data_IF_295308736225
#
_entry.id   IF_295308736225
#
_cell.length_a   1.000
_cell.length_b   1.000
_cell.length_c   1.000
_cell.angle_alpha   90.00
_cell.angle_beta   90.00
_cell.angle_gamma   90.00
#
_symmetry.space_group_name_H-M   'P 1'
#
loop_
_entity.id
_entity.type
_entity.pdbx_description
1 polymer ?
#
# COMPACT_ATOMS: atom_id res chain seq x y z
N UNK A 1 34.86 36.81 4.89
CA UNK A 1 34.63 36.13 3.52
C UNK A 1 34.24 34.95 3.62
N UNK A 2 33.35 34.35 4.47
CA UNK A 2 33.29 33.07 4.53
C UNK A 2 31.31 32.42 4.74
N UNK A 3 31.03 33.70 4.65
CA UNK A 3 29.67 34.04 4.94
C UNK A 3 28.12 33.59 3.46
N UNK A 4 29.38 34.25 2.61
CA UNK A 4 28.58 34.51 0.94
C UNK A 4 28.17 32.74 0.79
N UNK A 5 29.37 32.52 0.77
CA UNK A 5 29.08 30.68 0.10
C UNK A 5 28.01 30.48 0.19
N UNK A 6 27.39 30.29 1.02
CA UNK A 6 26.59 29.58 1.92
C UNK A 6 25.32 29.74 1.39
N UNK A 7 25.18 31.17 1.67
CA UNK A 7 23.88 31.07 0.98
C UNK A 7 23.36 30.82 -0.19
N UNK A 8 24.46 31.00 -1.23
CA UNK A 8 24.45 30.60 -2.57
C UNK A 8 24.65 28.99 -3.14
N UNK A 9 24.80 28.68 -2.31
CA UNK A 9 24.46 26.73 -2.31
C UNK A 9 23.19 26.05 -1.57
N UNK A 10 23.00 27.18 -0.60
CA UNK A 10 21.57 26.78 -0.34
C UNK A 10 20.38 27.22 -1.02
N UNK A 11 20.77 28.50 -1.46
CA UNK A 11 19.64 28.65 -2.88
C UNK A 11 19.63 27.97 -4.30
N UNK A 12 20.77 27.27 -4.39
CA UNK A 12 20.76 26.70 -5.25
C UNK A 12 20.49 25.26 -5.56
N UNK A 13 20.45 24.56 -4.23
CA UNK A 13 19.80 23.40 -3.71
C UNK A 13 18.27 23.53 -3.66
N UNK A 14 18.24 24.81 -2.98
CA UNK A 14 16.68 24.61 -2.94
C UNK A 14 15.96 24.79 -4.40
N UNK A 15 16.33 25.86 -5.78
CA UNK A 15 15.68 26.00 -6.65
C UNK A 15 15.39 24.54 -7.90
N UNK A 16 16.74 23.77 -7.04
CA UNK A 16 17.57 21.99 -7.83
C UNK A 16 15.60 21.35 -7.36
N UNK A 17 15.54 21.25 -5.98
CA UNK A 17 14.59 20.50 -5.86
C UNK A 17 13.38 20.97 -5.88
N UNK A 18 12.79 22.20 -6.07
CA UNK A 18 11.88 23.02 -6.51
C UNK A 18 11.45 22.26 -7.76
N UNK A 19 12.50 22.69 -8.61
CA UNK A 19 12.73 22.42 -10.96
C UNK A 19 12.41 20.62 -10.58
N UNK A 20 12.75 19.57 -9.64
CA UNK A 20 11.97 18.37 -9.89
C UNK A 20 10.76 18.14 -8.81
N UNK A 21 11.01 18.51 -7.97
CA UNK A 21 9.26 18.44 -7.67
C UNK A 21 8.13 18.87 -8.79
N UNK A 22 8.46 19.86 -9.80
CA UNK A 22 7.90 20.62 -10.30
C UNK A 22 7.69 19.90 -11.76
N UNK A 23 8.86 18.79 -12.03
CA UNK A 23 8.97 17.72 -12.88
C UNK A 23 8.56 16.60 -12.53
N UNK A 24 8.02 15.96 -11.49
CA UNK A 24 7.76 14.71 -10.83
C UNK A 24 6.06 15.33 -11.13
N UNK A 25 5.46 16.52 -10.64
CA UNK A 25 3.96 16.61 -10.86
C UNK A 25 3.32 16.76 -12.35
N UNK A 26 4.57 17.29 -13.31
CA UNK A 26 4.04 17.25 -14.79
C UNK A 26 4.21 16.02 -15.28
N UNK A 27 5.21 15.30 -14.90
CA UNK A 27 5.08 13.55 -15.45
C UNK A 27 3.61 13.40 -15.23
N UNK A 28 3.44 13.32 -14.07
CA UNK A 28 1.93 12.80 -13.62
C UNK A 28 1.23 13.34 -13.92
N UNK A 29 1.10 14.37 -14.69
CA UNK A 29 -0.39 15.19 -15.07
C UNK A 29 -0.13 14.62 -16.98
N UNK A 30 0.83 14.39 -17.19
CA UNK A 30 1.08 13.75 -18.83
C UNK A 30 0.53 12.65 -19.05
N UNK A 31 1.17 11.74 -17.76
CA UNK A 31 0.34 9.94 -18.11
C UNK A 31 -1.51 10.29 -17.69
N UNK A 32 -1.45 11.03 -16.92
CA UNK A 32 -3.23 11.42 -16.68
C UNK A 32 -3.51 11.80 -17.98
N UNK A 33 -3.21 12.55 -18.28
CA UNK A 33 -3.74 12.86 -20.08
C UNK A 33 -3.56 11.29 -20.98
N UNK A 34 -2.47 11.40 -21.62
CA UNK A 34 -2.25 10.15 -22.23
C UNK A 34 -3.06 9.01 -21.66
N UNK A 35 -2.95 8.43 -20.54
CA UNK A 35 -4.13 7.10 -19.96
C UNK A 35 -5.78 7.08 -20.37
N UNK A 36 -6.15 8.64 -19.98
CA UNK A 36 -7.69 8.91 -19.78
C UNK A 36 -7.34 8.53 -17.93
N UNK A 37 -6.52 8.84 -17.07
CA UNK A 37 -6.04 8.13 -16.23
C UNK A 37 -6.59 9.41 -14.70
N UNK A 38 -6.66 9.16 -13.45
CA UNK A 38 -6.45 9.51 -12.54
C UNK A 38 -5.37 8.58 -11.57
N UNK A 39 -4.56 9.97 -10.89
CA UNK A 39 -2.91 9.07 -10.16
C UNK A 39 -2.74 9.92 -9.17
N UNK A 40 -2.84 9.01 -7.83
CA UNK A 40 -3.02 9.92 -6.55
C UNK A 40 -1.76 8.66 -6.07
N UNK A 41 -0.93 9.96 -5.64
CA UNK A 41 0.59 9.49 -5.14
C UNK A 41 0.97 10.12 -3.62
N UNK A 42 1.80 9.66 -3.03
CA UNK A 42 2.13 10.21 -1.82
C UNK A 42 3.47 9.14 -1.75
N UNK A 43 4.25 10.03 -1.17
CA UNK A 43 5.80 9.18 -0.85
C UNK A 43 6.17 9.70 0.75
N UNK A 44 6.11 9.22 1.95
CA UNK A 44 6.38 9.89 2.76
C UNK A 44 8.02 9.42 3.91
N UNK A 45 8.40 9.85 4.38
CA UNK A 45 9.82 9.45 5.36
C UNK A 45 9.46 8.56 6.44
N UNK A 46 10.34 7.71 7.14
CA UNK A 46 9.71 7.20 7.93
C UNK A 46 9.34 7.88 9.06
N UNK A 47 9.04 9.25 9.26
CA UNK A 47 8.37 9.86 10.16
C UNK A 47 7.22 10.49 9.94
N UNK A 48 6.92 9.90 8.82
CA UNK A 48 5.45 10.45 7.87
C UNK A 48 5.06 11.94 7.38
N UNK A 49 6.67 12.24 7.48
CA UNK A 49 6.63 13.49 6.36
C UNK A 49 6.73 13.09 5.25
N UNK A 50 5.74 14.37 4.78
CA UNK A 50 5.93 14.60 3.08
C UNK A 50 7.02 14.50 2.52
N UNK A 51 7.46 13.66 1.56
CA UNK A 51 8.56 13.70 0.63
C UNK A 51 7.72 14.46 -1.26
N UNK A 52 6.93 13.41 -1.30
CA UNK A 52 6.10 14.39 -2.29
C UNK A 52 4.83 13.87 -2.63
N UNK A 53 3.97 13.94 -3.20
CA UNK A 53 2.57 13.71 -3.86
C UNK A 53 2.15 14.43 -4.89
N UNK A 54 0.69 13.69 -5.40
CA UNK A 54 0.40 14.10 -6.81
C UNK A 54 -1.99 14.03 -6.43
N UNK A 55 -2.45 14.30 -6.04
CA UNK A 55 -3.68 13.83 -5.89
C UNK A 55 -3.55 13.89 -4.40
N UNK A 56 -2.95 13.86 -3.10
CA UNK A 56 -2.44 13.27 -2.17
C UNK A 56 -3.87 13.28 -0.97
N UNK A 57 -4.51 13.91 -1.24
CA UNK A 57 -6.32 13.94 -0.44
C UNK A 57 -7.21 13.76 -1.32
N UNK A 58 -7.08 12.88 -2.09
CA UNK A 58 -8.41 12.76 -3.25
C UNK A 58 -8.83 11.21 -2.71
N UNK A 59 -9.70 10.75 -2.51
CA UNK A 59 -10.44 9.58 -1.97
C UNK A 59 -10.14 8.42 -2.93
N UNK A 60 -9.52 7.17 -2.86
CA UNK A 60 -9.86 6.14 -3.94
C UNK A 60 -9.98 4.87 -3.09
N UNK A 61 -10.85 4.26 -3.93
CA UNK A 61 -11.01 2.98 -3.70
C UNK A 61 -10.07 2.02 -3.35
N UNK A 62 -9.85 1.81 -1.70
CA UNK A 62 -8.54 0.71 -1.08
C UNK A 62 -8.05 -0.73 -2.42
N UNK A 63 -9.12 -1.06 -2.21
CA UNK A 63 -9.22 -2.48 -2.63
C UNK A 63 -8.06 -3.34 -2.02
N UNK A 64 -7.41 -4.31 -2.51
CA UNK A 64 -6.47 -5.36 -1.85
C UNK A 64 -5.84 -4.66 -0.97
N UNK A 65 -5.69 -3.30 -1.21
CA UNK A 65 -4.50 -2.37 -0.18
C UNK A 65 -4.39 -2.97 1.28
N UNK A 66 -6.19 -2.55 1.49
CA UNK A 66 -6.08 -2.97 3.16
C UNK A 66 -5.65 -3.88 3.78
N UNK A 67 -5.24 -4.93 2.83
CA UNK A 67 -4.85 -6.11 3.46
C UNK A 67 -3.95 -6.28 4.76
N UNK A 68 -2.55 -4.90 3.84
CA UNK A 68 -1.65 -4.79 4.73
C UNK A 68 -1.93 -4.58 5.63
N UNK A 69 -2.55 -3.26 6.38
CA UNK A 69 -3.11 -3.01 7.65
C UNK A 69 -3.91 -3.95 8.14
N UNK A 70 -5.14 -4.85 7.56
CA UNK A 70 -5.34 -5.87 8.17
C UNK A 70 -4.48 -6.90 8.88
N UNK A 71 -3.33 -7.17 8.08
CA UNK A 71 -2.49 -8.18 8.77
C UNK A 71 -1.90 -7.07 9.77
N UNK A 72 -1.60 -5.77 9.89
CA UNK A 72 -0.73 -4.98 10.81
C UNK A 72 -1.78 -5.19 12.18
N UNK A 73 -2.85 -5.19 11.82
CA UNK A 73 -3.58 -5.36 12.84
C UNK A 73 -3.53 -6.88 13.82
N UNK A 74 -3.83 -7.50 12.70
CA UNK A 74 -3.56 -9.00 13.18
C UNK A 74 -2.23 -9.03 14.27
N UNK A 75 -1.21 -8.68 13.64
CA UNK A 75 0.22 -9.16 14.32
C UNK A 75 -0.01 -8.36 15.62
N UNK A 76 -0.61 -6.99 15.94
CA UNK A 76 -0.71 -6.41 16.97
C UNK A 76 -1.55 -6.98 18.11
N UNK A 77 -2.49 -8.10 17.41
CA UNK A 77 -3.06 -8.64 18.38
C UNK A 77 -1.93 -9.70 19.12
N UNK A 78 -1.44 -10.42 18.02
CA UNK A 78 -0.45 -11.52 18.53
C UNK A 78 1.01 -10.75 19.11
N UNK A 79 1.08 -9.88 19.05
CA UNK A 79 2.30 -8.91 19.88
C UNK A 79 1.66 -8.27 21.78
N UNK A 80 0.25 -8.42 21.57
CA UNK A 80 -0.69 -8.22 22.81
C UNK A 80 -0.95 -9.26 23.82
N UNK A 81 -0.79 -11.10 23.03
CA UNK A 81 -1.22 -12.04 23.40
C UNK A 81 -2.80 -11.93 23.15
N UNK A 82 -3.21 -11.47 22.75
CA UNK A 82 -4.65 -11.83 22.12
C UNK A 82 -4.82 -12.05 21.20
N UNK A 83 -3.84 -13.01 20.39
CA UNK A 83 -4.04 -13.90 19.49
C UNK A 83 -2.49 -14.47 19.06
N UNK A 84 -2.83 -15.61 18.74
CA UNK A 84 -2.06 -16.89 18.21
C UNK A 84 -1.53 -17.19 17.14
N UNK A 85 -0.45 -16.38 16.29
CA UNK A 85 -0.11 -16.90 14.67
C UNK A 85 -0.40 -18.47 14.51
N UNK A 86 -0.05 -19.26 15.64
CA UNK A 86 -0.23 -21.02 15.40
C UNK A 86 -1.62 -21.18 15.85
N UNK A 87 -2.54 -20.62 15.71
CA UNK A 87 -4.34 -20.73 15.83
C UNK A 87 -4.38 -20.91 15.02
N UNK A 88 -5.47 -22.64 14.57
CA UNK A 88 -6.21 -22.88 13.60
C UNK A 88 -7.46 -22.35 13.35
N UNK A 89 -7.89 -21.24 12.82
CA UNK A 89 -8.88 -20.88 11.77
C UNK A 89 -9.93 -22.09 10.92
N UNK A 90 -11.06 -22.36 11.99
CA UNK A 90 -11.62 -23.57 10.84
C UNK A 90 -12.83 -22.62 10.07
N UNK A 91 -12.68 -23.29 8.47
CA UNK A 91 -13.64 -22.63 7.51
C UNK A 91 -14.29 -23.98 6.70
N UNK A 92 -15.21 -23.43 6.01
CA UNK A 92 -16.16 -24.26 5.39
C UNK A 92 -15.87 -24.25 3.97
N UNK A 93 -16.68 -24.31 2.96
CA UNK A 93 -16.94 -24.41 1.33
C UNK A 93 -17.25 -22.29 0.83
N UNK A 94 -18.28 -22.17 1.94
CA UNK A 94 -18.69 -20.77 2.20
C UNK A 94 -17.85 -19.49 2.56
N UNK A 95 -16.33 -19.61 3.10
CA UNK A 95 -15.34 -19.20 2.76
C UNK A 95 -14.84 -19.29 1.18
N UNK A 96 -15.23 -19.74 0.51
CA UNK A 96 -14.64 -19.58 -0.99
C UNK A 96 -15.35 -18.46 -1.80
N UNK A 97 -14.56 -17.37 -1.80
CA UNK A 97 -14.99 -16.14 -2.60
C UNK A 97 -14.36 -16.29 -3.71
N UNK A 98 -14.35 -15.33 -4.80
CA UNK A 98 -13.85 -14.96 -6.01
C UNK A 98 -12.16 -15.01 -5.58
N UNK A 99 -11.11 -15.34 -6.10
CA UNK A 99 -9.77 -15.16 -6.24
C UNK A 99 -9.65 -15.50 -4.30
N UNK A 100 -9.49 -16.88 -4.38
CA UNK A 100 -9.17 -17.59 -2.85
C UNK A 100 -8.22 -18.94 -3.08
N UNK A 101 -7.36 -18.23 -3.85
CA UNK A 101 -5.73 -19.69 -4.26
C UNK A 101 -5.74 -20.27 -3.23
N UNK A 102 -5.82 -19.90 -1.84
CA UNK A 102 -4.99 -20.58 -0.55
C UNK A 102 -5.97 -21.42 0.23
N UNK A 103 -6.79 -20.42 0.35
CA UNK A 103 -8.38 -20.95 0.98
C UNK A 103 -8.50 -21.99 0.43
N UNK A 104 -9.35 -22.12 -1.58
CA UNK A 104 -8.91 -23.15 -1.74
C UNK A 104 -8.56 -24.25 -1.85
N UNK A 105 -7.33 -23.90 -1.47
CA UNK A 105 -6.11 -25.13 -1.64
C UNK A 105 -6.47 -26.05 -0.08
N UNK A 106 -6.41 -25.13 0.81
CA UNK A 106 -6.90 -25.83 2.26
C UNK A 106 -7.91 -25.88 2.78
N UNK A 107 -8.90 -26.06 1.93
CA UNK A 107 -9.89 -26.57 2.28
C UNK A 107 -10.52 -27.83 2.55
N UNK A 108 -9.53 -28.59 2.08
CA UNK A 108 -9.99 -30.03 2.52
C UNK A 108 -9.31 -30.47 3.97
N UNK A 109 -8.32 -29.67 4.47
CA UNK A 109 -8.10 -29.76 6.02
C UNK A 109 -8.79 -28.79 6.67
N UNK A 110 -9.69 -28.12 5.99
CA UNK A 110 -11.01 -27.21 6.78
C UNK A 110 -10.08 -26.20 7.63
N UNK A 111 -9.04 -25.84 7.67
CA UNK A 111 -8.34 -24.71 8.17
C UNK A 111 -7.48 -24.19 8.03
N UNK A 112 -6.94 -22.78 8.07
CA UNK A 112 -5.58 -22.40 8.34
C UNK A 112 -5.24 -21.59 9.25
N UNK A 113 -3.85 -21.31 9.59
CA UNK A 113 -3.56 -20.40 10.62
C UNK A 113 -3.62 -19.01 10.67
N UNK A 114 -3.22 -18.39 11.79
CA UNK A 114 -3.74 -17.17 11.91
C UNK A 114 -2.74 -16.60 10.56
N UNK A 115 -1.21 -17.18 11.51
CA UNK A 115 -0.04 -16.56 9.94
C UNK A 115 -0.32 -17.19 9.08
N UNK A 116 -0.77 -18.19 8.36
CA UNK A 116 -0.98 -18.17 7.04
C UNK A 116 -1.80 -18.20 6.26
N UNK A 117 -3.24 -17.31 7.34
CA UNK A 117 -4.10 -16.49 6.66
C UNK A 117 -3.84 -15.16 5.84
N UNK A 118 -2.47 -13.98 7.17
CA UNK A 118 -2.10 -13.12 7.00
C UNK A 118 -0.87 -12.78 5.96
N UNK A 119 -0.13 -14.09 5.83
CA UNK A 119 0.51 -14.92 4.81
C UNK A 119 -0.18 -14.63 3.52
N UNK A 120 -1.39 -15.28 3.28
CA UNK A 120 -1.77 -15.36 2.18
C UNK A 120 -2.45 -13.91 1.70
N UNK A 121 -3.08 -13.89 2.15
CA UNK A 121 -3.86 -12.00 2.21
C UNK A 121 -3.42 -11.17 1.85
N UNK A 122 -1.80 -11.15 2.48
CA UNK A 122 -0.45 -10.03 1.91
C UNK A 122 -0.04 -10.14 0.38
N UNK A 123 -0.07 -12.15 -0.09
CA UNK A 123 1.16 -11.99 -0.73
C UNK A 123 0.76 -12.78 -1.57
N UNK A 124 -0.78 -13.31 -1.94
CA UNK A 124 -1.34 -13.66 -3.08
C UNK A 124 -2.75 -13.15 -3.23
N UNK A 125 -3.14 -12.04 -2.33
CA UNK A 125 -4.18 -11.55 -1.99
C UNK A 125 -5.44 -12.38 -1.93
N UNK A 126 -5.62 -12.85 -1.40
CA UNK A 126 -6.62 -14.47 -0.43
C UNK A 126 -7.85 -13.62 -0.40
N UNK A 127 -8.57 -13.70 -0.87
CA UNK A 127 -9.67 -12.54 -0.86
C UNK A 127 -10.70 -13.76 0.45
N UNK A 128 -10.54 -14.88 0.29
CA UNK A 128 -10.90 -16.07 1.67
C UNK A 128 -10.58 -15.73 2.88
N UNK A 129 -8.93 -15.52 2.76
CA UNK A 129 -8.12 -15.65 4.28
C UNK A 129 -8.49 -14.49 4.29
N UNK A 130 -8.70 -12.90 3.79
CA UNK A 130 -8.87 -12.00 4.33
C UNK A 130 -10.38 -12.04 4.47
N UNK A 131 -11.42 -12.18 3.87
CA UNK A 131 -12.51 -12.59 4.85
C UNK A 131 -12.51 -13.41 6.16
N UNK A 132 -11.65 -14.26 6.50
CA UNK A 132 -11.91 -15.24 7.88
C UNK A 132 -11.04 -14.25 8.58
N UNK A 133 -9.63 -13.72 8.11
CA UNK A 133 -9.17 -12.70 9.16
C UNK A 133 -10.12 -11.33 9.70
N UNK A 134 -10.98 -10.82 8.92
CA UNK A 134 -11.90 -10.29 9.11
C UNK A 134 -12.97 -10.79 9.96
N UNK A 135 -13.26 -11.89 10.15
CA UNK A 135 -14.05 -12.62 11.00
C UNK A 135 -14.04 -12.56 11.64
N UNK A 136 -12.64 -12.63 12.53
CA UNK A 136 -11.55 -12.80 13.51
C UNK A 136 -11.48 -11.88 14.34
N UNK A 137 -11.44 -10.66 13.76
CA UNK A 137 -10.91 -9.21 14.18
C UNK A 137 -12.32 -8.33 14.76
N UNK A 138 -13.47 -8.97 13.96
CA UNK A 138 -15.05 -8.35 14.58
C UNK A 138 -15.67 -7.86 12.94
N UNK A 139 -14.78 -7.65 11.86
CA UNK A 139 -15.28 -7.32 10.65
C UNK A 139 -14.99 -6.22 10.29
N UNK A 140 -15.70 -5.37 9.06
CA UNK A 140 -15.02 -4.12 9.09
C UNK A 140 -14.73 -2.82 9.85
N UNK A 141 -15.87 -2.87 10.76
CA UNK A 141 -15.84 -1.70 11.71
C UNK A 141 -14.55 -2.37 12.36
N UNK A 142 -13.87 -2.89 13.03
CA UNK A 142 -13.28 -3.29 13.43
C UNK A 142 -11.80 -2.46 13.17
N UNK A 143 -12.00 -3.26 11.67
CA UNK A 143 -10.56 -2.50 10.83
C UNK A 143 -10.66 -0.74 10.90
N UNK A 144 -11.65 -0.04 10.35
CA UNK A 144 -12.30 1.13 10.62
C UNK A 144 -11.41 1.92 11.88
N UNK A 145 -12.01 0.94 13.18
CA UNK A 145 -11.15 1.59 14.48
C UNK A 145 -9.87 1.61 14.82
N UNK A 146 -8.99 0.30 13.88
CA UNK A 146 -7.68 0.26 13.96
C UNK A 146 -7.05 1.34 13.22
N UNK A 147 -7.95 1.48 12.19
CA UNK A 147 -6.77 3.51 11.47
C UNK A 147 -7.11 4.49 12.13
N UNK A 148 -8.14 4.39 12.89
CA UNK A 148 -8.42 5.41 13.96
C UNK A 148 -7.32 5.43 15.04
N UNK A 149 -7.05 3.82 15.77
CA UNK A 149 -6.31 3.90 16.39
C UNK A 149 -4.79 3.98 16.40
N UNK A 150 -4.57 3.92 15.49
CA UNK A 150 -3.08 4.37 14.83
C UNK A 150 -3.09 5.85 14.21
N UNK A 151 -4.34 6.41 14.04
CA UNK A 151 -3.94 7.66 14.06
C UNK A 151 -4.56 8.41 12.10
N UNK A 152 -5.70 7.21 11.79
CA UNK A 152 -5.52 7.62 10.38
C UNK A 152 -7.41 7.55 10.58
N UNK A 153 -7.62 8.94 10.55
CA UNK A 153 -9.01 9.68 10.39
C UNK A 153 -9.59 10.00 9.26
N UNK A 154 -9.22 8.97 7.96
CA UNK A 154 -9.38 8.65 6.70
C UNK A 154 -10.03 7.30 6.39
N UNK A 155 -9.18 6.38 6.38
CA UNK A 155 -9.66 5.29 6.10
C UNK A 155 -10.71 4.68 6.74
N UNK A 156 -11.59 4.28 6.10
CA UNK A 156 -12.68 3.51 6.31
C UNK A 156 -12.97 1.80 5.37
N UNK A 157 -13.50 0.72 5.83
CA UNK A 157 -13.30 -0.39 5.67
C UNK A 157 -14.88 -0.43 6.05
N UNK A 158 -16.30 -0.91 4.90
CA UNK A 158 -17.68 -0.76 5.44
C UNK A 158 -17.74 -1.95 5.03
N UNK A 159 -17.38 -2.78 3.87
CA UNK A 159 -17.45 -4.50 3.51
C UNK A 159 -16.60 -4.80 3.15
N UNK A 160 -16.94 -6.66 3.03
CA UNK A 160 -15.94 -7.35 3.16
C UNK A 160 -15.53 -7.96 1.38
N UNK A 161 -14.83 -8.96 1.18
CA UNK A 161 -14.68 -8.95 0.26
C UNK A 161 -15.56 -9.86 -0.76
N UNK A 162 -15.97 -9.97 -2.31
CA UNK A 162 -15.15 -8.80 -2.99
C UNK A 162 -16.39 -7.94 -2.90
N UNK A 163 -16.98 -7.43 -2.31
CA UNK A 163 -18.26 -6.35 -2.43
C UNK A 163 -17.12 -4.77 -2.20
N UNK A 164 -16.18 -4.96 -0.77
CA UNK A 164 -15.14 -3.76 -1.12
C UNK A 164 -14.83 -3.20 -1.99
N UNK A 165 -14.14 -4.26 -3.31
CA UNK A 165 -13.27 -3.56 -4.47
C UNK A 165 -14.69 -3.39 -5.12
N UNK A 166 -16.14 -2.97 -5.05
CA UNK A 166 -16.82 -2.30 -6.40
C UNK A 166 -16.23 -1.02 -7.07
N UNK A 167 -15.80 0.05 -6.46
CA UNK A 167 -15.02 1.02 -6.34
C UNK A 167 -15.91 1.51 -7.42
N UNK A 168 -17.21 1.94 -6.87
CA UNK A 168 -18.36 2.90 -7.71
C UNK A 168 -18.23 4.21 -7.94
N UNK A 169 -17.88 4.86 -8.99
CA UNK A 169 -17.26 6.48 -8.81
C UNK A 169 -18.18 7.08 -7.93
N UNK A 170 -18.01 7.84 -6.80
CA UNK A 170 -18.63 8.57 -5.93
C UNK A 170 -18.90 8.00 -4.65
N UNK A 171 -18.42 6.78 -4.54
CA UNK A 171 -18.68 5.94 -3.21
C UNK A 171 -17.49 6.30 -2.50
N UNK A 172 -18.17 6.58 -1.16
CA UNK A 172 -17.44 6.75 0.24
C UNK A 172 -16.62 5.68 0.66
N UNK A 173 -17.41 4.36 0.80
CA UNK A 173 -17.14 3.47 1.24
C UNK A 173 -16.13 2.69 0.86
N UNK A 174 -14.87 2.27 1.81
CA UNK A 174 -13.86 1.06 1.42
C UNK A 174 -12.87 1.60 1.10
N UNK A 175 -12.78 3.24 1.09
CA UNK A 175 -11.76 4.39 0.72
C UNK A 175 -10.68 4.92 1.86
N UNK A 176 -9.70 5.54 0.64
CA UNK A 176 -8.50 6.24 1.55
C UNK A 176 -8.18 7.41 0.99
N UNK A 177 -7.35 8.00 1.04
CA UNK A 177 -6.02 8.96 0.62
C UNK A 177 -5.22 8.52 0.27
N UNK A 178 -4.36 8.61 -0.88
CA UNK A 178 -2.77 8.40 -0.88
C UNK A 178 -1.70 8.94 0.19
N UNK A 179 -2.13 10.39 1.29
CA UNK A 179 -1.40 10.55 2.49
C UNK A 179 -2.08 9.61 3.52
N UNK A 180 -3.06 9.32 3.82
CA UNK A 180 -3.53 8.40 4.89
C UNK A 180 -2.97 7.26 4.94
N UNK A 181 -2.82 6.84 3.43
CA UNK A 181 -2.50 5.49 3.53
C UNK A 181 -1.19 5.17 3.52
N UNK A 182 -0.47 6.16 2.93
CA UNK A 182 1.08 6.58 2.78
C UNK A 182 1.72 6.36 4.83
N UNK A 183 0.88 7.19 4.99
CA UNK A 183 1.58 7.27 6.57
C UNK A 183 0.94 6.54 7.25
N UNK A 184 0.16 5.75 7.17
CA UNK A 184 -0.41 4.41 7.81
C UNK A 184 0.51 3.67 7.60
N UNK A 185 1.04 3.62 6.38
CA UNK A 185 2.39 2.13 6.32
C UNK A 185 3.43 2.64 7.04
N UNK A 186 3.76 3.84 7.50
CA UNK A 186 4.84 4.75 7.79
C UNK A 186 4.25 3.72 9.37
N UNK A 187 3.54 4.79 10.07
CA UNK A 187 3.34 4.07 11.69
C UNK A 187 3.64 2.30 11.38
N UNK A 188 2.85 1.61 10.49
CA UNK A 188 3.21 -0.04 10.91
C UNK A 188 4.81 -0.24 11.26
N UNK A 189 5.50 0.21 9.71
CA UNK A 189 7.00 0.05 9.82
C UNK A 189 7.67 0.24 10.43
N UNK A 190 7.50 1.63 10.61
CA UNK A 190 8.74 2.71 11.18
C UNK A 190 8.56 3.56 12.77
N UNK A 191 7.19 3.30 12.87
CA UNK A 191 6.61 3.85 13.82
C UNK A 191 6.64 3.04 15.37
N UNK A 192 7.04 1.92 14.94
CA UNK A 192 6.60 1.04 16.63
C UNK A 192 5.84 0.44 17.32
N UNK A 193 4.99 0.41 16.01
CA UNK A 193 3.56 0.19 16.33
C UNK A 193 3.56 -1.72 16.72
N UNK A 194 4.39 -2.31 15.91
CA UNK A 194 4.29 -3.80 16.55
C UNK A 194 5.78 -4.09 16.91
N UNK A 195 6.48 -4.79 17.21
CA UNK A 195 7.62 -5.71 18.00
C UNK A 195 8.13 -5.68 16.96
N UNK A 196 9.61 -5.19 16.78
CA UNK A 196 10.19 -5.90 15.84
C UNK A 196 10.41 -6.86 15.18
N UNK A 197 10.03 -8.00 15.85
CA UNK A 197 9.88 -9.46 15.39
C UNK A 197 8.69 -9.39 14.27
N UNK A 198 7.38 -8.61 14.81
CA UNK A 198 6.48 -8.91 13.81
C UNK A 198 6.62 -7.99 13.09
N UNK A 199 7.24 -6.36 13.02
CA UNK A 199 7.50 -6.19 11.97
C UNK A 199 8.36 -6.55 11.08
N UNK A 200 9.64 -7.11 10.96
CA UNK A 200 10.75 -7.97 10.49
C UNK A 200 9.74 -8.92 9.24
N UNK A 201 8.80 -9.77 10.33
CA UNK A 201 7.92 -10.82 9.48
C UNK A 201 7.39 -9.74 8.61
N UNK A 202 6.23 -8.92 8.50
CA UNK A 202 5.50 -8.33 7.81
C UNK A 202 6.34 -7.84 6.75
N UNK A 203 7.42 -7.18 6.88
CA UNK A 203 7.78 -6.70 6.04
C UNK A 203 8.30 -7.52 4.91
N UNK A 204 9.30 -8.93 5.43
CA UNK A 204 9.17 -10.09 4.69
C UNK A 204 7.83 -10.66 3.84
N UNK A 205 6.45 -10.15 4.06
CA UNK A 205 5.28 -10.54 3.63
C UNK A 205 5.21 -9.83 2.54
N UNK A 206 5.57 -8.14 2.17
CA UNK A 206 5.58 -7.63 1.73
C UNK A 206 6.47 -7.76 0.39
N UNK A 207 7.68 -7.96 0.91
CA UNK A 207 8.82 -7.88 -0.03
C UNK A 207 8.89 -9.56 -0.66
N UNK A 208 8.29 -10.39 -0.02
CA UNK A 208 7.89 -11.70 -0.89
C UNK A 208 6.22 -11.53 -1.45
N UNK A 209 5.95 -10.29 -1.58
CA UNK A 209 4.19 -10.69 -2.53
C UNK A 209 4.52 -10.66 -4.35
N UNK A 210 4.00 -12.02 -4.00
CA UNK A 210 3.45 -11.98 -5.07
C UNK A 210 2.46 -11.96 -6.62
N UNK A 211 2.27 -10.74 -6.40
CA UNK A 211 1.02 -9.63 -7.35
C UNK A 211 1.54 -8.46 -7.76
N UNK A 212 2.98 -8.32 -7.16
CA UNK A 212 3.26 -6.71 -7.90
C UNK A 212 4.37 -7.07 -8.52
N UNK A 213 4.83 -8.19 -9.39
CA UNK A 213 5.91 -7.80 -9.94
C UNK A 213 6.11 -6.86 -11.25
N UNK A 214 4.91 -6.32 -11.75
CA UNK A 214 4.50 -5.74 -12.88
C UNK A 214 4.16 -4.35 -12.67
N UNK A 215 4.30 -4.09 -11.43
CA UNK A 215 3.50 -3.05 -10.97
C UNK A 215 4.65 -1.75 -10.13
N UNK A 216 4.68 -0.99 -9.08
CA UNK A 216 5.83 -0.53 -8.60
C UNK A 216 7.16 -1.02 -8.87
N UNK A 217 7.28 -2.24 -8.47
CA UNK A 217 8.45 -2.64 -8.06
C UNK A 217 9.22 -2.43 -9.81
N UNK A 218 8.33 -2.87 -10.68
CA UNK A 218 9.01 -2.76 -12.21
C UNK A 218 9.47 -1.15 -12.66
N UNK A 219 9.31 -0.55 -11.65
CA UNK A 219 9.70 0.96 -12.05
C UNK A 219 10.27 1.35 -11.00
N UNK A 220 11.01 0.45 -10.58
CA UNK A 220 11.88 1.21 -9.49
C UNK A 220 13.24 0.38 -9.45
N UNK A 221 14.38 0.89 -8.71
CA UNK A 221 15.62 0.22 -9.64
C UNK A 221 15.84 -1.03 -8.74
N UNK A 222 16.31 -1.44 -9.71
CA UNK A 222 16.54 -3.24 -8.90
C UNK A 222 17.22 -3.74 -7.99
N UNK A 223 18.23 -2.31 -7.51
CA UNK A 223 18.85 -2.69 -6.22
C UNK A 223 18.39 -2.01 -5.40
N UNK A 224 16.79 -1.78 -5.19
CA UNK A 224 16.32 -1.19 -4.05
C UNK A 224 15.41 -2.44 -3.41
N UNK A 225 15.52 -1.98 -2.04
CA UNK A 225 14.49 -3.22 -1.35
C UNK A 225 13.32 -2.67 -1.55
N UNK A 226 11.91 -3.38 -2.04
CA UNK A 226 10.74 -3.05 -2.33
C UNK A 226 10.00 -4.30 -1.83
N UNK A 227 9.09 -3.86 -0.93
CA UNK A 227 7.81 -4.63 -0.04
C UNK A 227 6.82 -3.48 -0.69
N UNK A 228 5.31 -4.83 -1.04
CA UNK A 228 4.48 -3.72 -1.88
C UNK A 228 2.98 -4.70 -1.33
N UNK A 229 2.24 -3.99 -1.55
CA UNK A 229 0.73 -4.67 -1.30
C UNK A 229 0.02 -4.21 -2.68
N UNK A 230 -0.63 -4.77 -3.29
CA UNK A 230 -1.17 -4.41 -4.61
C UNK A 230 -2.59 -4.27 -4.33
N UNK A 231 -3.51 -3.78 -5.28
CA UNK A 231 -5.15 -3.46 -5.70
C UNK A 231 -5.50 -3.52 -6.37
N UNK A 232 -6.77 -4.36 -6.90
CA UNK A 232 -7.54 -4.26 -8.43
C UNK A 232 -8.72 -4.22 -7.86
N UNK A 233 -8.98 -3.01 -8.36
CA UNK A 233 -10.88 -2.60 -8.36
C UNK A 233 -11.78 -2.97 -9.87
N UNK A 234 -12.80 -2.95 -9.77
CA UNK A 234 -13.93 -2.79 -10.74
C UNK A 234 -13.80 -1.10 -10.78
N UNK A 235 -14.05 -1.03 -12.42
CA UNK A 235 -13.91 0.60 -12.35
C UNK A 235 -12.41 1.22 -12.64
N UNK A 236 -11.59 -0.07 -13.32
CA UNK A 236 -10.80 0.76 -13.44
C UNK A 236 -9.24 0.98 -12.50
N UNK A 237 -9.24 0.26 -10.96
CA UNK A 237 -8.42 0.71 -10.50
C UNK A 237 -7.64 0.03 -10.26
N UNK A 238 -6.45 0.37 -10.00
CA UNK A 238 -5.39 -0.72 -9.86
C UNK A 238 -4.37 0.63 -9.10
N UNK A 239 -4.04 -0.26 -8.03
CA UNK A 239 -3.01 0.24 -7.20
C UNK A 239 -2.01 -0.46 -6.37
N UNK A 240 -0.85 0.17 -5.30
CA UNK A 240 0.32 -0.33 -5.00
C UNK A 240 0.67 0.63 -3.51
N UNK A 241 0.76 -0.02 -2.45
CA UNK A 241 1.21 0.47 -1.62
C UNK A 241 2.56 -0.24 -0.79
N UNK A 242 3.43 0.76 -0.06
CA UNK A 242 4.28 -0.29 0.84
C UNK A 242 5.64 0.79 1.14
N UNK A 243 7.02 0.08 1.00
CA UNK A 243 7.84 0.92 1.07
C UNK A 243 8.94 0.32 0.05
N UNK A 244 10.16 1.26 0.11
CA UNK A 244 11.12 0.79 -0.26
C UNK A 244 11.97 1.55 -0.11
N UNK A 245 14.06 1.39 0.16
CA UNK A 245 14.89 1.89 0.58
C UNK A 245 15.84 1.84 -0.37
N UNK A 246 15.89 3.32 -0.45
CA UNK A 246 17.02 3.66 -1.91
C UNK A 246 18.02 3.83 -0.94
N UNK A 247 19.07 2.92 -1.18
CA UNK A 247 20.57 3.67 -0.69
C UNK A 247 20.16 3.36 0.50
N UNK A 248 20.46 4.09 1.60
CA UNK A 248 20.19 3.88 3.00
C UNK A 248 19.03 4.22 3.34
N UNK A 249 18.33 5.16 2.48
CA UNK A 249 17.07 5.90 3.13
C UNK A 249 15.83 5.09 2.80
N UNK A 250 14.47 5.05 3.91
CA UNK A 250 13.65 4.38 3.56
C UNK A 250 12.12 5.39 3.27
N UNK A 251 11.30 4.05 2.84
CA UNK A 251 10.45 5.49 2.22
C UNK A 251 8.72 4.96 2.68
N UNK A 252 7.99 5.10 2.82
CA UNK A 252 6.50 4.54 2.31
C UNK A 252 5.92 5.32 1.17
N UNK A 253 5.55 4.24 0.69
CA UNK A 253 4.46 5.06 -0.64
C UNK A 253 3.40 4.26 -0.71
N UNK A 254 2.24 5.16 -1.29
CA UNK A 254 0.76 4.72 -1.90
C UNK A 254 0.89 5.30 -3.45
N UNK A 255 0.14 4.66 -4.04
CA UNK A 255 -0.23 5.00 -5.15
C UNK A 255 -1.12 4.14 -5.40
N UNK A 256 -2.24 4.99 -6.10
CA UNK A 256 -4.13 4.85 -6.14
C UNK A 256 -4.06 5.56 -7.91
N UNK A 257 -4.54 4.79 -8.68
CA UNK A 257 -4.72 5.12 -10.26
C UNK A 257 -6.47 4.37 -10.50
N UNK A 258 -7.21 5.40 -11.48
CA UNK A 258 -8.33 4.76 -12.00
C UNK A 258 -8.32 4.63 -13.24
N UNK A 259 -8.24 4.10 -14.48
CA UNK A 259 -7.76 4.57 -15.71
C UNK A 259 -9.12 3.31 -16.19
N UNK A 260 -10.24 3.45 -16.11
CA UNK A 260 -11.26 3.05 -16.88
C UNK A 260 -10.96 2.04 -18.11
N UNK A 261 -10.24 2.89 -19.12
CA UNK A 261 -9.81 2.60 -21.01
C UNK A 261 -8.79 1.93 -20.95
N UNK A 262 -7.94 1.76 -19.85
CA UNK A 262 -7.03 0.34 -20.30
C UNK A 262 -7.41 -0.70 -20.03
N UNK A 263 -6.64 -1.83 -20.59
CA UNK A 263 -6.40 -3.44 -19.92
C UNK A 263 -5.42 -3.50 -18.78
N UNK A 264 -5.60 -4.49 -18.27
CA UNK A 264 -5.18 -5.09 -16.75
C UNK A 264 -3.99 -4.89 -17.45
N UNK A 265 -3.05 -5.36 -18.14
CA UNK A 265 -1.86 -5.20 -18.83
C UNK A 265 -1.42 -3.64 -18.93
N UNK A 266 -2.26 -2.92 -19.44
CA UNK A 266 -1.77 -1.61 -19.54
C UNK A 266 -1.74 -0.59 -18.03
N UNK A 267 -3.15 -1.51 -16.86
CA UNK A 267 -2.80 -0.38 -16.34
C UNK A 267 -1.35 -1.39 -14.94
N UNK A 268 -1.35 -1.96 -15.12
CA UNK A 268 0.01 -2.57 -14.60
C UNK A 268 0.73 -1.59 -14.91
N UNK A 269 1.20 -1.12 -16.43
CA UNK A 269 2.55 -0.24 -16.85
C UNK A 269 2.08 0.90 -16.62
N UNK A 270 0.80 1.09 -16.23
CA UNK A 270 0.71 2.64 -15.61
C UNK A 270 1.34 2.97 -14.36
N UNK A 271 1.23 1.81 -13.35
CA UNK A 271 1.88 1.44 -11.88
C UNK A 271 3.06 1.64 -12.30
N UNK A 272 3.67 1.26 -13.04
CA UNK A 272 5.04 0.61 -13.20
C UNK A 272 5.43 2.08 -13.76
N UNK A 273 5.46 3.11 -14.69
CA UNK A 273 5.00 4.29 -15.56
C UNK A 273 5.11 5.62 -14.18
N UNK A 274 4.39 5.19 -13.18
CA UNK A 274 4.51 6.17 -11.83
C UNK A 274 5.82 5.55 -10.78
N UNK A 275 6.23 4.50 -10.51
CA UNK A 275 7.24 3.63 -10.23
C UNK A 275 8.61 4.16 -11.12
N UNK A 276 8.31 4.61 -12.00
CA UNK A 276 9.84 5.18 -12.99
C UNK A 276 9.93 7.09 -12.27
N UNK A 277 8.80 7.67 -12.45
CA UNK A 277 8.90 8.87 -12.01
C UNK A 277 9.02 9.18 -10.57
N UNK A 278 8.39 8.13 -9.66
CA UNK A 278 8.86 8.35 -8.12
C UNK A 278 10.78 7.58 -8.26
N UNK A 279 11.10 6.52 -9.00
CA UNK A 279 12.73 6.91 -9.01
C UNK A 279 13.38 7.71 -9.57
N UNK A 280 12.99 8.56 -10.54
CA UNK A 280 13.53 9.79 -11.12
C UNK A 280 13.68 11.07 -10.00
N UNK A 281 12.63 10.89 -8.68
CA UNK A 281 12.87 12.17 -8.36
C UNK A 281 13.72 11.61 -6.76
N UNK A 282 13.50 10.29 -6.38
CA UNK A 282 14.37 10.36 -5.56
C UNK A 282 15.56 10.05 -5.94
N UNK A 283 16.01 9.79 -7.37
CA UNK A 283 17.96 9.57 -7.47
C UNK A 283 18.08 11.25 -7.33
N UNK A 284 17.27 12.11 -7.77
CA UNK A 284 17.52 12.97 -8.04
C UNK A 284 17.80 14.19 -6.49
N UNK A 285 17.30 13.53 -5.50
CA UNK A 285 17.60 13.96 -4.35
C UNK A 285 18.77 14.03 -3.56
N UNK A 286 19.12 12.74 -4.00
CA UNK A 286 20.94 11.72 -3.72
C UNK A 286 22.06 12.94 -4.28
N UNK A 287 21.97 13.89 -4.79
CA UNK A 287 23.20 14.77 -5.84
C UNK A 287 23.39 16.07 -4.81
#
# INVERSE_FOLDING_TARGET
MRFIHXLLLAGIAHSAYASEKLTFKTDLEKLEREKAAQIGVAIVDPQGEIVAGHRMAQRFAMCSTFKFPLAALVFERIDSGTERGDRKLSYGPDMIVEWSPATXRXLASGHMTVLEAAQAAVQLSDNGATNLLLREIGGPAAMTQYFRKIGDSVSRLDRKEPEMSDNTPGDLRDTTTPIAMARTVAKVLYXGXLTSTSTHTIERXLIGNQTGDATLRAGFXKDWVVGEKTGTCANGGRNDIGFFKAXERDYAVAVYTTAPKLSAVERDELVASVGQVITQLILSTDK
#
